data_IF_314039507286
#
_entry.id   IF_314039507286
#
_cell.length_a   1.000
_cell.length_b   1.000
_cell.length_c   1.000
_cell.angle_alpha   90.00
_cell.angle_beta   90.00
_cell.angle_gamma   90.00
#
_symmetry.space_group_name_H-M   'P 1'
#
loop_
_entity.id
_entity.type
_entity.pdbx_description
1 polymer ?
#
# COMPACT_ATOMS: atom_id res chain seq x y z
N UNK A 1 7.65 24.90 8.03
CA UNK A 1 8.69 24.17 8.81
C UNK A 1 9.88 24.83 8.70
N UNK A 2 10.88 24.14 9.76
CA UNK A 2 12.08 24.75 10.22
C UNK A 2 13.13 24.88 9.16
N UNK A 3 12.42 26.22 8.59
CA UNK A 3 13.72 26.76 7.18
C UNK A 3 15.06 26.42 7.75
N UNK A 4 16.13 25.82 6.98
CA UNK A 4 17.46 25.60 7.46
C UNK A 4 18.04 24.98 8.49
N UNK A 5 17.40 24.13 9.14
CA UNK A 5 17.34 23.21 10.11
C UNK A 5 18.75 22.13 9.09
N UNK A 6 19.43 21.77 9.84
CA UNK A 6 20.40 20.97 9.52
C UNK A 6 20.39 19.63 10.73
N UNK A 7 20.37 18.49 9.50
CA UNK A 7 20.24 17.13 9.68
C UNK A 7 21.39 16.46 9.99
N UNK A 8 21.51 14.87 10.91
CA UNK A 8 22.45 14.43 10.43
C UNK A 8 22.94 13.80 9.15
N UNK A 9 23.55 13.22 8.41
CA UNK A 9 24.07 13.15 7.45
C UNK A 9 23.36 11.27 6.66
N UNK A 10 23.21 10.66 7.99
CA UNK A 10 22.42 9.33 8.07
C UNK A 10 21.11 9.69 7.97
N UNK A 11 19.90 11.35 7.66
CA UNK A 11 18.71 11.00 7.85
C UNK A 11 18.46 11.66 6.33
N UNK A 12 17.44 10.83 5.51
CA UNK A 12 16.94 11.47 4.21
C UNK A 12 15.86 11.69 4.56
N UNK A 13 15.92 13.55 3.88
CA UNK A 13 15.16 14.60 4.16
C UNK A 13 14.33 14.87 2.46
N UNK A 14 12.95 14.18 2.42
CA UNK A 14 12.17 14.46 1.60
C UNK A 14 11.38 15.57 1.29
N UNK A 15 11.47 16.47 0.53
CA UNK A 15 10.41 17.60 0.75
C UNK A 15 8.88 17.42 -0.04
N UNK A 16 8.12 17.87 -0.21
CA UNK A 16 6.92 17.54 -1.06
C UNK A 16 5.70 18.85 -0.85
N UNK A 17 6.01 19.73 -1.58
CA UNK A 17 4.76 20.76 -1.47
C UNK A 17 3.76 20.41 -2.67
N UNK A 18 2.26 21.03 -2.30
CA UNK A 18 1.21 20.29 -2.74
C UNK A 18 0.58 21.65 -3.10
N UNK A 19 -0.25 21.57 -4.13
CA UNK A 19 -1.63 22.60 -4.42
C UNK A 19 -2.88 22.10 -5.21
N UNK A 20 -3.56 22.40 -4.19
CA UNK A 20 -4.88 21.85 -4.80
C UNK A 20 -5.54 22.60 -5.89
N UNK A 21 -6.51 22.49 -6.67
CA UNK A 21 -6.61 23.24 -7.76
C UNK A 21 -8.39 22.98 -7.46
N UNK A 22 -9.71 23.03 -8.62
CA UNK A 22 -11.07 22.66 -8.70
C UNK A 22 -10.86 21.43 -8.66
N UNK A 23 -12.28 21.23 -7.76
CA UNK A 23 -12.53 20.09 -6.92
C UNK A 23 -12.02 19.44 -6.69
N UNK A 24 -11.42 17.66 -6.63
CA UNK A 24 -10.33 17.18 -5.88
C UNK A 24 -9.35 16.85 -6.81
N UNK A 25 -8.65 18.08 -7.51
CA UNK A 25 -7.08 17.81 -8.22
C UNK A 25 -6.31 18.08 -7.15
N UNK A 26 -5.34 17.87 -6.95
CA UNK A 26 -4.08 18.27 -6.40
C UNK A 26 -2.94 17.59 -7.05
N UNK A 27 -1.85 18.22 -7.19
CA UNK A 27 -0.65 18.36 -7.47
C UNK A 27 0.63 18.64 -6.55
N UNK A 28 1.24 17.15 -6.65
CA UNK A 28 2.12 17.59 -5.90
C UNK A 28 3.79 17.26 -6.37
N UNK A 29 4.90 18.23 -5.90
CA UNK A 29 5.95 18.77 -6.80
C UNK A 29 6.83 18.17 -5.81
N UNK A 30 8.10 17.35 -6.22
CA UNK A 30 9.20 17.20 -5.57
C UNK A 30 10.67 18.06 -6.13
N UNK A 31 11.66 18.16 -5.40
CA UNK A 31 12.74 19.14 -5.96
C UNK A 31 13.54 17.83 -7.02
N UNK A 32 13.26 18.49 -8.01
CA UNK A 32 14.23 17.66 -9.36
C UNK A 32 13.39 16.50 -9.88
N UNK A 33 12.33 16.35 -9.64
CA UNK A 33 11.21 15.09 -9.86
C UNK A 33 10.08 16.14 -10.63
N UNK A 34 9.67 14.96 -11.90
CA UNK A 34 8.47 15.35 -12.37
C UNK A 34 7.22 15.32 -11.38
N UNK A 35 5.79 15.97 -11.64
CA UNK A 35 5.16 15.89 -10.50
C UNK A 35 4.21 15.43 -10.16
N UNK A 36 3.47 14.43 -9.20
CA UNK A 36 2.21 13.91 -9.31
C UNK A 36 1.16 14.18 -9.38
N UNK A 37 -0.01 14.20 -10.46
CA UNK A 37 -1.18 14.36 -10.14
C UNK A 37 -1.97 13.28 -9.36
N UNK A 38 -2.97 13.86 -8.39
CA UNK A 38 -3.83 13.21 -7.61
C UNK A 38 -5.34 13.84 -8.01
N UNK A 39 -6.06 12.80 -8.34
CA UNK A 39 -7.63 12.93 -8.47
C UNK A 39 -8.28 12.19 -8.13
N UNK A 40 -9.76 11.46 -7.88
CA UNK A 40 -10.71 10.74 -7.61
C UNK A 40 -11.25 10.18 -9.26
N UNK A 41 -11.91 9.40 -9.00
CA UNK A 41 -12.26 8.32 -10.17
C UNK A 41 -13.85 8.90 -10.67
N UNK A 42 -13.81 8.92 -12.19
CA UNK A 42 -15.40 9.21 -12.44
C UNK A 42 -16.39 8.54 -11.85
N UNK A 43 -17.41 9.18 -11.36
CA UNK A 43 -18.73 8.94 -10.65
C UNK A 43 -18.54 8.82 -8.97
N UNK A 44 -17.22 9.31 -8.60
CA UNK A 44 -16.79 9.77 -7.08
C UNK A 44 -16.83 10.97 -7.07
N UNK A 45 -18.78 11.35 -6.42
CA UNK A 45 -19.01 12.38 -6.42
C UNK A 45 -19.74 12.62 -4.63
N UNK A 46 -19.40 13.72 -4.30
CA UNK A 46 -19.65 14.32 -2.85
C UNK A 46 -20.40 15.67 -2.96
N UNK A 47 -21.69 15.56 -1.90
CA UNK A 47 -22.16 16.61 -1.93
C UNK A 47 -23.88 16.33 -3.12
N UNK A 48 -24.99 16.88 -2.55
CA UNK A 48 -26.18 16.96 -3.52
C UNK A 48 -27.30 17.86 -3.51
N UNK A 49 -26.88 19.23 -4.90
CA UNK A 49 -25.95 18.25 -6.25
C UNK A 49 -24.95 18.07 -5.69
N UNK A 50 -23.66 17.47 -6.24
CA UNK A 50 -22.74 17.31 -6.43
C UNK A 50 -21.44 18.69 -6.54
N UNK A 51 -21.02 19.30 -5.60
CA UNK A 51 -19.82 20.26 -5.62
C UNK A 51 -18.36 19.82 -5.75
N UNK A 52 -18.29 18.22 -5.28
CA UNK A 52 -16.77 17.74 -5.71
C UNK A 52 -17.27 16.63 -6.57
N UNK A 53 -16.06 16.50 -7.46
CA UNK A 53 -16.05 15.42 -8.56
C UNK A 53 -15.15 15.23 -8.66
N UNK A 54 -14.78 13.72 -8.52
CA UNK A 54 -13.81 13.14 -9.04
C UNK A 54 -13.75 12.96 -10.94
N UNK A 55 -12.75 13.03 -11.52
CA UNK A 55 -12.78 12.98 -12.99
C UNK A 55 -11.52 12.24 -13.82
N UNK A 56 -11.01 10.81 -12.71
CA UNK A 56 -9.95 10.27 -13.28
C UNK A 56 -8.84 10.74 -14.11
N UNK A 57 -8.33 11.86 -13.79
CA UNK A 57 -7.54 12.87 -13.94
C UNK A 57 -5.81 12.38 -13.41
N UNK A 58 -5.99 11.60 -12.77
CA UNK A 58 -4.11 11.21 -11.74
C UNK A 58 -4.39 9.90 -11.15
N UNK A 59 -4.00 9.75 -10.28
CA UNK A 59 -3.70 8.88 -9.15
C UNK A 59 -4.67 9.19 -8.21
N UNK A 60 -5.23 8.23 -7.41
CA UNK A 60 -6.47 8.51 -5.98
C UNK A 60 -4.89 8.51 -5.54
N UNK A 61 -5.38 9.49 -3.72
CA UNK A 61 -4.08 9.14 -2.76
C UNK A 61 -3.80 7.69 -2.59
N UNK A 62 -4.84 7.03 -2.21
CA UNK A 62 -5.08 5.30 -1.64
C UNK A 62 -4.11 4.55 -2.96
N UNK A 63 -4.52 4.95 -3.97
CA UNK A 63 -3.39 3.98 -5.51
C UNK A 63 -2.26 4.67 -5.20
N UNK A 64 -1.60 5.71 -5.14
CA UNK A 64 -0.23 6.51 -4.96
C UNK A 64 0.41 5.69 -3.33
N UNK A 65 -0.21 5.58 -2.24
CA UNK A 65 0.16 4.90 -1.20
C UNK A 65 0.08 3.37 -1.17
N UNK A 66 -0.10 2.61 -1.78
CA UNK A 66 -0.23 1.55 -2.62
C UNK A 66 0.81 1.38 -3.18
N UNK A 67 1.36 2.31 -4.08
CA UNK A 67 2.66 2.47 -5.00
C UNK A 67 3.42 2.68 -4.39
N UNK A 68 3.48 3.30 -3.26
CA UNK A 68 4.74 3.73 -2.39
C UNK A 68 5.07 2.50 -1.51
N UNK A 69 3.94 1.78 -1.03
CA UNK A 69 4.70 0.73 0.22
C UNK A 69 4.96 -0.58 -1.35
N UNK A 70 4.45 -0.99 -2.55
CA UNK A 70 5.07 -1.56 -3.59
C UNK A 70 6.57 -1.67 -3.89
N UNK A 71 6.94 0.13 -4.09
CA UNK A 71 7.79 0.47 -4.94
C UNK A 71 9.04 0.18 -3.42
N UNK A 72 8.94 0.53 -2.52
CA UNK A 72 9.55 0.82 -1.42
C UNK A 72 9.91 -0.81 -0.84
N UNK A 73 9.12 -1.70 -1.08
CA UNK A 73 9.34 -3.29 -0.76
C UNK A 73 10.04 -4.30 -1.70
N UNK A 74 10.19 -3.56 -2.82
CA UNK A 74 11.11 -3.75 -4.54
C UNK A 74 12.16 -3.36 -4.37
N UNK A 75 12.27 -2.51 -3.72
CA UNK A 75 13.71 -1.78 -3.84
C UNK A 75 14.18 -2.31 -2.84
N UNK A 76 13.71 -2.72 -1.77
CA UNK A 76 14.25 -3.30 -0.02
C UNK A 76 14.75 -4.71 -0.62
N UNK A 77 14.06 -5.50 -1.75
CA UNK A 77 14.08 -6.41 -1.71
C UNK A 77 15.26 -6.75 -2.94
N UNK A 78 15.90 -6.01 -3.88
CA UNK A 78 16.76 -5.91 -4.37
C UNK A 78 18.17 -5.44 -3.75
N UNK A 79 17.98 -4.71 -2.30
CA UNK A 79 18.95 -4.37 -1.54
C UNK A 79 19.40 -5.83 -0.69
N UNK A 80 18.40 -6.58 -0.40
CA UNK A 80 17.98 -7.45 0.52
C UNK A 80 18.91 -8.93 0.00
N UNK A 81 18.20 -9.14 -1.50
CA UNK A 81 18.73 -9.97 -2.46
C UNK A 81 20.22 -10.17 -2.93
N UNK A 82 20.43 -9.13 -3.10
CA UNK A 82 22.31 -8.63 -3.15
C UNK A 82 22.71 -9.18 -1.98
N UNK A 83 22.42 -8.84 -0.87
CA UNK A 83 23.25 -9.18 0.73
C UNK A 83 23.44 -10.33 0.80
N UNK A 84 22.32 -11.14 0.36
CA UNK A 84 21.81 -12.87 0.75
C UNK A 84 22.49 -13.36 -0.55
N UNK A 85 23.23 -12.70 -1.18
CA UNK A 85 23.46 -13.48 -3.15
C UNK A 85 22.40 -14.43 -3.26
N UNK A 86 20.92 -13.92 -3.12
CA UNK A 86 20.06 -14.97 -3.67
C UNK A 86 19.76 -14.17 -5.11
N UNK A 87 19.48 -14.89 -5.91
CA UNK A 87 18.97 -15.19 -7.35
C UNK A 87 17.67 -14.73 -7.94
N UNK A 88 16.92 -13.51 -8.68
CA UNK A 88 15.81 -13.72 -9.00
C UNK A 88 15.59 -13.00 -10.45
N UNK A 89 15.30 -13.44 -11.25
CA UNK A 89 14.96 -12.59 -12.57
C UNK A 89 14.00 -11.97 -12.58
N UNK A 90 12.75 -11.62 -12.05
CA UNK A 90 11.25 -10.56 -12.14
C UNK A 90 11.07 -10.65 -10.85
N UNK A 91 10.83 -9.68 -10.11
CA UNK A 91 9.79 -9.08 -9.17
C UNK A 91 8.69 -8.49 -9.69
N UNK A 92 7.46 -9.38 -9.41
CA UNK A 92 5.95 -8.63 -9.78
C UNK A 92 5.72 -8.82 -8.28
N UNK A 93 4.70 -7.25 -8.29
CA UNK A 93 4.06 -7.29 -7.34
C UNK A 93 2.17 -6.09 -7.30
N UNK A 94 1.61 -7.06 -6.33
CA UNK A 94 0.38 -6.55 -6.55
C UNK A 94 -0.32 -6.50 -4.80
N UNK A 95 -0.64 -5.03 -5.17
CA UNK A 95 -1.19 -4.80 -3.70
C UNK A 95 -2.88 -4.62 -4.41
N UNK A 96 -3.68 -4.93 -3.12
CA UNK A 96 -5.38 -4.40 -2.86
C UNK A 96 -5.68 -3.84 -1.27
N UNK A 97 -6.61 -2.92 -1.23
CA UNK A 97 -6.14 -2.14 0.14
C UNK A 97 -7.92 -2.45 0.20
N UNK A 98 -8.82 -2.67 1.25
CA UNK A 98 -9.76 -2.43 1.25
C UNK A 98 -10.07 -1.39 2.53
N UNK A 99 -11.37 -0.03 1.86
CA UNK A 99 -11.51 0.70 2.68
C UNK A 99 -13.04 1.06 3.08
N UNK A 100 -13.65 1.21 3.92
CA UNK A 100 -14.84 1.70 4.26
C UNK A 100 -15.10 2.95 4.06
N UNK A 101 -15.51 3.27 2.69
CA UNK A 101 -15.52 4.71 2.30
C UNK A 101 -17.01 5.40 2.84
N UNK A 102 -18.11 5.25 3.67
CA UNK A 102 -19.03 5.34 4.30
C UNK A 102 -18.98 6.53 4.95
N UNK A 103 -17.91 6.26 5.53
CA UNK A 103 -17.18 7.52 6.80
C UNK A 103 -16.15 8.86 5.66
N UNK A 104 -15.82 8.61 3.95
CA UNK A 104 -15.79 9.57 3.55
C UNK A 104 -16.82 10.78 3.11
N UNK A 105 -18.30 9.70 2.35
CA UNK A 105 -18.71 10.48 1.94
C UNK A 105 -20.08 10.91 3.27
N UNK A 106 -20.30 10.20 4.06
CA UNK A 106 -21.86 10.49 4.87
C UNK A 106 -22.06 9.95 6.30
N UNK A 107 -21.04 9.26 6.62
CA UNK A 107 -20.99 9.24 7.81
C UNK A 107 -20.16 9.55 9.02
N UNK A 108 -20.41 10.50 9.46
CA UNK A 108 -19.16 11.32 10.18
C UNK A 108 -18.43 10.69 11.82
N UNK A 109 -19.48 9.59 11.76
CA UNK A 109 -18.77 8.42 13.03
C UNK A 109 -17.70 7.59 12.39
N UNK A 110 -17.58 7.48 11.17
CA UNK A 110 -16.78 6.32 10.83
C UNK A 110 -16.04 7.09 10.24
N UNK A 111 -14.15 6.96 11.03
CA UNK A 111 -13.33 7.25 10.08
C UNK A 111 -12.59 6.46 9.10
N UNK A 112 -12.73 6.96 7.97
CA UNK A 112 -11.81 5.78 6.79
C UNK A 112 -10.59 5.55 6.98
N UNK A 113 -10.11 4.17 7.21
CA UNK A 113 -9.80 3.75 7.43
C UNK A 113 -8.96 2.47 6.05
N UNK A 114 -7.85 1.45 6.46
CA UNK A 114 -7.83 0.33 5.53
C UNK A 114 -7.89 -0.62 6.69
N UNK A 115 -9.04 -1.40 6.02
CA UNK A 115 -9.76 -2.71 6.88
C UNK A 115 -9.01 -3.83 6.96
N UNK A 116 -8.41 -4.09 5.38
CA UNK A 116 -6.94 -4.76 5.06
C UNK A 116 -6.45 -4.51 3.51
N UNK A 117 -5.13 -4.48 3.56
CA UNK A 117 -4.57 -4.46 2.71
C UNK A 117 -3.83 -6.23 2.39
N UNK A 118 -4.04 -6.24 0.98
CA UNK A 118 -3.42 -7.95 0.17
C UNK A 118 -2.53 -7.63 -0.57
N UNK A 119 -1.12 -7.86 -0.24
CA UNK A 119 -0.08 -7.19 -0.62
C UNK A 119 0.58 -9.07 -1.52
N UNK A 120 0.84 -9.14 -2.64
CA UNK A 120 1.26 -10.13 -3.08
C UNK A 120 3.05 -9.92 -4.18
N UNK A 121 3.71 -10.62 -3.89
CA UNK A 121 4.69 -10.54 -4.05
C UNK A 121 5.35 -11.67 -5.00
N UNK A 122 5.55 -11.58 -6.34
CA UNK A 122 5.77 -13.00 -6.63
C UNK A 122 6.97 -13.27 -7.60
N UNK A 123 7.83 -14.13 -6.77
CA UNK A 123 9.43 -13.68 -7.39
C UNK A 123 9.75 -14.90 -8.85
N UNK A 124 9.95 -14.61 -9.91
CA UNK A 124 10.51 -15.62 -10.28
C UNK A 124 12.16 -16.26 -10.21
N UNK A 125 11.97 -17.32 -9.49
CA UNK A 125 13.57 -17.25 -9.34
C UNK A 125 13.64 -19.05 -9.51
N UNK A 126 14.96 -19.59 -8.82
CA UNK A 126 15.03 -20.94 -8.74
C UNK A 126 15.46 -21.37 -7.08
N UNK A 127 15.95 -20.17 -6.29
CA UNK A 127 15.65 -20.30 -4.53
C UNK A 127 14.28 -21.27 -4.21
N UNK A 128 15.46 -21.50 -2.94
CA UNK A 128 14.44 -22.51 -1.77
C UNK A 128 13.54 -21.61 -1.19
N UNK A 129 12.27 -22.44 -1.10
CA UNK A 129 11.17 -21.57 0.29
C UNK A 129 11.91 -21.15 1.03
N UNK A 130 12.87 -22.02 2.15
CA UNK A 130 13.54 -20.91 2.64
C UNK A 130 14.71 -20.33 2.75
N UNK A 131 14.63 -19.72 1.76
CA UNK A 131 15.50 -18.35 0.84
C UNK A 131 15.02 -17.48 0.49
N UNK A 132 13.60 -17.65 0.30
CA UNK A 132 12.34 -16.84 0.00
C UNK A 132 12.09 -16.35 1.36
N UNK A 133 12.20 -16.92 2.76
CA UNK A 133 11.73 -16.53 3.52
C UNK A 133 12.48 -15.92 4.19
N UNK A 134 14.46 -16.19 4.46
CA UNK A 134 15.12 -15.33 4.62
C UNK A 134 15.23 -13.67 3.95
N UNK A 135 14.73 -13.95 2.57
CA UNK A 135 14.56 -13.03 1.73
C UNK A 135 13.10 -11.84 2.44
N UNK A 136 12.11 -12.46 2.55
CA UNK A 136 11.32 -11.74 3.34
C UNK A 136 11.37 -11.18 4.98
N UNK A 137 12.13 -12.11 5.25
CA UNK A 137 12.28 -11.45 7.02
C UNK A 137 13.17 -10.30 6.99
N UNK A 138 14.40 -10.10 6.31
CA UNK A 138 15.07 -9.31 6.46
C UNK A 138 14.54 -7.77 5.46
N UNK A 139 13.38 -8.17 4.25
CA UNK A 139 13.14 -7.04 3.84
C UNK A 139 11.82 -6.46 4.46
N UNK A 140 11.30 -7.19 5.62
CA UNK A 140 10.58 -6.66 6.50
C UNK A 140 11.26 -5.49 7.47
N UNK A 141 12.33 -6.56 7.83
CA UNK A 141 13.36 -5.92 8.81
C UNK A 141 13.13 -4.87 8.36
N UNK A 142 14.15 -4.00 7.04
CA UNK A 142 14.38 -3.18 6.67
C UNK A 142 13.65 -2.26 5.55
N UNK A 143 12.20 -2.56 4.96
CA UNK A 143 11.76 -1.91 4.39
C UNK A 143 10.81 -0.44 5.07
N UNK A 144 11.30 0.72 4.72
CA UNK A 144 10.66 1.87 5.76
C UNK A 144 9.01 1.72 5.46
N UNK A 145 8.42 1.67 4.53
CA UNK A 145 6.92 1.39 4.16
C UNK A 145 6.08 0.29 5.43
N UNK A 146 6.79 -0.86 4.83
CA UNK A 146 6.62 -2.12 5.64
C UNK A 146 6.66 -1.99 7.18
N UNK A 147 7.64 -0.82 7.59
CA UNK A 147 7.68 -0.77 8.97
C UNK A 147 6.94 0.09 9.60
N UNK A 148 6.40 0.85 8.24
CA UNK A 148 5.11 2.00 8.92
C UNK A 148 4.19 1.41 9.38
N UNK A 149 3.25 0.70 8.13
CA UNK A 149 2.52 -0.17 8.09
C UNK A 149 2.28 -0.83 9.35
N UNK A 150 3.33 -1.72 9.94
CA UNK A 150 3.19 -2.88 10.85
C UNK A 150 3.52 -1.62 12.48
N UNK A 151 3.93 -0.24 12.64
CA UNK A 151 3.74 0.84 13.39
C UNK A 151 2.42 1.25 13.58
N UNK A 152 1.98 1.27 12.61
CA UNK A 152 0.42 1.62 12.52
C UNK A 152 -0.85 0.59 12.44
N UNK A 153 -0.30 -0.59 12.90
CA UNK A 153 -0.77 -2.31 13.39
C UNK A 153 -2.08 -2.20 12.10
N UNK A 154 -2.08 -1.73 10.72
CA UNK A 154 -2.90 -1.59 9.83
C UNK A 154 -2.88 -3.49 9.29
N UNK A 155 -3.66 -4.19 9.32
CA UNK A 155 -4.28 -5.57 8.84
C UNK A 155 -3.43 -5.53 7.67
N UNK A 156 -2.75 -6.81 7.59
CA UNK A 156 -2.17 -6.71 5.93
C UNK A 156 -2.12 -8.12 6.16
N UNK A 157 -2.03 -9.03 4.87
CA UNK A 157 -1.64 -10.38 4.17
C UNK A 157 -0.57 -10.40 3.19
N UNK A 158 1.01 -10.26 3.63
CA UNK A 158 1.48 -10.21 2.74
C UNK A 158 1.48 -12.17 1.91
N UNK A 159 1.37 -11.92 0.61
CA UNK A 159 1.77 -13.55 0.06
C UNK A 159 2.54 -13.52 -0.65
N UNK A 160 3.90 -14.18 -0.32
CA UNK A 160 4.53 -14.55 -1.42
C UNK A 160 5.04 -15.68 -2.54
N UNK A 161 4.72 -15.77 -3.24
CA UNK A 161 4.80 -16.53 -4.42
C UNK A 161 5.95 -16.82 -5.33
N UNK A 162 5.96 -17.91 -5.97
CA UNK A 162 6.84 -18.24 -7.18
C UNK A 162 6.17 -17.80 -8.23
N UNK A 163 7.20 -16.98 -9.02
CA UNK A 163 6.45 -16.86 -10.41
C UNK A 163 5.30 -17.82 -11.23
N UNK A 164 4.46 -17.62 -11.95
CA UNK A 164 3.15 -19.01 -12.55
C UNK A 164 2.50 -19.49 -11.58
N UNK A 165 3.14 -19.38 -9.64
CA UNK A 165 2.21 -20.46 -9.06
C UNK A 165 0.95 -19.55 -8.61
N UNK A 166 -0.60 -20.25 -8.42
CA UNK A 166 -1.42 -20.09 -8.32
C UNK A 166 -1.81 -20.15 -6.49
N UNK A 167 -1.11 -20.34 -5.98
CA UNK A 167 -0.97 -20.69 -4.22
C UNK A 167 0.43 -20.01 -3.74
N UNK A 168 0.42 -19.30 -2.65
CA UNK A 168 1.71 -18.69 -1.93
C UNK A 168 2.55 -19.91 -1.72
N UNK A 169 3.94 -19.95 -1.82
CA UNK A 169 5.05 -20.08 -1.12
C UNK A 169 4.47 -20.08 0.67
N UNK A 170 4.26 -18.76 0.78
CA UNK A 170 3.52 -18.59 2.39
C UNK A 170 3.05 -17.26 2.39
N UNK A 171 2.31 -17.30 3.46
CA UNK A 171 1.77 -16.01 3.64
C UNK A 171 2.19 -15.43 5.26
N UNK A 172 2.43 -13.89 5.29
CA UNK A 172 2.74 -13.38 6.60
C UNK A 172 1.40 -12.29 6.76
N UNK A 173 0.90 -12.73 8.04
CA UNK A 173 0.25 -11.58 9.07
C UNK A 173 0.37 -10.54 9.72
N UNK A 174 0.10 -9.53 9.18
CA UNK A 174 0.69 -8.32 9.98
C UNK A 174 -0.58 -7.27 10.28
N UNK A 175 -0.63 -7.12 11.80
CA UNK A 175 -1.48 -6.59 12.33
C UNK A 175 -2.98 -7.60 12.30
N UNK A 176 -3.23 -8.65 12.06
CA UNK A 176 -4.25 -9.66 12.37
C UNK A 176 -4.08 -10.20 13.52
N UNK A 177 -4.89 -10.45 14.17
CA UNK A 177 -5.12 -11.41 15.10
C UNK A 177 -5.37 -13.20 14.80
N UNK A 178 -4.90 -13.87 15.80
CA UNK A 178 -5.95 -15.42 15.99
C UNK A 178 -7.00 -15.46 15.23
N UNK A 179 -7.65 -15.94 14.10
CA UNK A 179 -8.72 -16.45 13.66
C UNK A 179 -9.40 -15.60 12.06
N UNK A 180 -10.12 -15.70 11.78
CA UNK A 180 -10.60 -14.85 10.00
C UNK A 180 -9.77 -13.69 10.34
N UNK A 181 -9.37 -12.76 8.77
CA UNK A 181 -9.40 -11.91 8.33
C UNK A 181 -10.26 -11.42 8.57
N UNK A 182 -10.20 -9.71 8.39
CA UNK A 182 -11.05 -8.70 8.48
C UNK A 182 -11.78 -8.98 7.01
N UNK A 183 -10.95 -9.10 5.90
CA UNK A 183 -11.41 -9.44 4.45
C UNK A 183 -12.56 -10.73 4.26
N UNK A 184 -11.83 -11.78 5.28
CA UNK A 184 -12.71 -12.77 5.68
C UNK A 184 -14.18 -12.54 6.37
N UNK A 185 -14.12 -11.44 7.56
CA UNK A 185 -14.94 -11.43 8.37
C UNK A 185 -16.59 -10.85 7.67
N UNK A 186 -15.67 -9.97 6.85
CA UNK A 186 -16.31 -9.13 5.91
C UNK A 186 -17.23 -9.95 4.79
N UNK A 187 -16.68 -10.66 3.77
CA UNK A 187 -17.00 -12.00 3.16
C UNK A 187 -18.21 -12.29 3.53
N UNK A 188 -17.90 -12.92 4.81
CA UNK A 188 -18.99 -14.13 5.63
C UNK A 188 -20.35 -12.71 6.16
N UNK A 189 -19.92 -11.73 6.74
CA UNK A 189 -21.11 -10.74 7.11
C UNK A 189 -22.25 -10.29 5.71
N UNK A 190 -21.44 -10.09 4.28
CA UNK A 190 -21.99 -9.99 3.16
C UNK A 190 -22.81 -11.18 2.77
N UNK A 191 -22.04 -12.28 2.76
CA UNK A 191 -23.38 -14.00 2.61
C UNK A 191 -24.74 -13.57 3.52
N UNK A 192 -24.53 -13.50 5.03
CA UNK A 192 -25.72 -13.41 5.71
C UNK A 192 -26.49 -12.33 5.73
N UNK A 193 -25.89 -10.80 4.79
CA UNK A 193 -26.85 -10.00 4.58
C UNK A 193 -27.58 -10.02 3.63
N UNK A 194 -27.05 -10.81 2.31
CA UNK A 194 -27.77 -11.59 1.10
C UNK A 194 -28.66 -12.75 1.10
N UNK A 195 -28.98 -13.57 2.19
CA UNK A 195 -29.70 -14.58 2.66
C UNK A 195 -30.91 -14.55 3.30
N UNK A 196 -30.86 -12.83 3.84
CA UNK A 196 -31.83 -12.40 4.13
C UNK A 196 -32.90 -11.41 3.58
#
# INVERSE_FOLDING_TARGET
MKEAATYPDYIGVSEVTTRSFEQMRVEAYFEGQPSLMFDEPEGFDVGDPPDLRGRSRGWTPVHAQLAALAGCTSITIAVVARDQEFAYRELRTKARSLIDVRGFHFDLHLQPQYEQINFDLMLDTRESSRRVRGLAKETHRRCPQLGLFRLAKIPMVVGWYRAGSSRPLFEEQLGIGSGNTPEQSLIVRAQRERSR
#
